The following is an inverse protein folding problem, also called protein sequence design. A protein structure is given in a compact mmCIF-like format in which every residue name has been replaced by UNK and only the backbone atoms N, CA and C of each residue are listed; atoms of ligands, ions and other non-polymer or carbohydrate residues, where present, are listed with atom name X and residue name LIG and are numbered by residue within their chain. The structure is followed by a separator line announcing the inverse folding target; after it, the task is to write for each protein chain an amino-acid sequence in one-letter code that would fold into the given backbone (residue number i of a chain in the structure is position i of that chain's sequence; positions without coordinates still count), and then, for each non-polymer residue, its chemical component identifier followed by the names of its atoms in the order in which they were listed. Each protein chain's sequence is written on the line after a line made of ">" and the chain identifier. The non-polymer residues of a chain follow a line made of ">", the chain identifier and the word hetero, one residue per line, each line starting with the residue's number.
data_IF_956707305412
#
_entry.id   IF_956707305412
#
_cell.length_a   1.000
_cell.length_b   1.000
_cell.length_c   1.000
_cell.angle_alpha   90.00
_cell.angle_beta   90.00
_cell.angle_gamma   90.00
#
_symmetry.space_group_name_H-M   'P 1'
#
loop_
_entity.id
_entity.type
_entity.pdbx_description
1 polymer ?
#
# COMPACT_ATOMS: atom_id res chain seq x y z
N UNK A 1 -31.78 -12.98 3.43
CA UNK A 1 -31.11 -12.75 4.40
C UNK A 1 -29.73 -11.17 3.83
N UNK A 2 -30.24 -9.95 3.88
CA UNK A 2 -29.86 -9.06 3.73
C UNK A 2 -28.71 -9.09 5.00
N UNK A 3 -27.45 -9.09 4.25
CA UNK A 3 -26.14 -9.20 4.92
C UNK A 3 -25.89 -7.70 5.27
N UNK A 4 -25.88 -6.97 6.86
CA UNK A 4 -24.92 -5.83 6.36
C UNK A 4 -23.61 -5.89 6.50
N UNK A 5 -23.15 -5.53 5.95
CA UNK A 5 -21.80 -5.39 5.37
C UNK A 5 -21.43 -4.07 6.48
N UNK A 6 -20.25 -4.50 7.50
CA UNK A 6 -19.57 -3.56 8.21
C UNK A 6 -18.89 -2.89 7.48
N UNK A 7 -19.08 -1.32 7.55
CA UNK A 7 -18.66 -0.02 7.01
C UNK A 7 -17.26 0.21 8.09
N UNK A 8 -16.07 -0.05 8.13
CA UNK A 8 -14.83 0.73 9.04
C UNK A 8 -15.01 2.08 8.53
N UNK A 9 -14.86 2.84 9.33
CA UNK A 9 -15.18 4.59 9.46
C UNK A 9 -13.52 4.93 8.46
N UNK A 10 -12.55 3.90 8.38
CA UNK A 10 -11.69 3.87 6.86
C UNK A 10 -12.27 4.51 5.66
N UNK A 11 -12.90 3.10 5.72
CA UNK A 11 -13.94 2.80 3.83
C UNK A 11 -14.90 3.98 3.93
N UNK A 12 -15.66 4.42 5.15
CA UNK A 12 -16.48 5.36 5.22
C UNK A 12 -15.55 6.95 4.22
N UNK A 13 -14.74 7.40 5.57
CA UNK A 13 -13.79 8.86 4.73
C UNK A 13 -13.49 8.47 3.34
N UNK A 14 -12.87 7.20 3.13
CA UNK A 14 -12.39 7.43 1.77
C UNK A 14 -13.09 7.47 0.56
N UNK A 15 -14.74 6.91 0.86
CA UNK A 15 -15.53 7.12 -0.23
C UNK A 15 -16.41 8.93 0.07
N UNK A 16 -16.36 8.90 1.33
CA UNK A 16 -16.46 11.05 1.47
C UNK A 16 -15.19 11.56 0.32
N UNK A 17 -14.13 11.43 0.63
CA UNK A 17 -12.78 11.73 0.05
C UNK A 17 -13.16 11.40 -1.76
N UNK A 18 -13.18 10.37 -1.92
CA UNK A 18 -13.11 9.94 -3.45
C UNK A 18 -14.73 10.87 -4.21
N UNK A 19 -15.72 11.09 -3.59
CA UNK A 19 -17.01 12.15 -3.71
C UNK A 19 -16.64 13.57 -3.55
N UNK A 20 -15.95 14.02 -2.61
CA UNK A 20 -15.72 15.38 -2.35
C UNK A 20 -14.55 15.77 -3.50
N UNK A 21 -13.65 14.99 -4.00
CA UNK A 21 -12.30 15.19 -4.64
C UNK A 21 -12.97 14.93 -6.00
N UNK A 22 -13.85 14.20 -6.85
CA UNK A 22 -14.02 13.79 -7.90
C UNK A 22 -15.97 13.74 -7.95
N UNK A 23 -16.69 15.18 -7.83
CA UNK A 23 -18.21 15.03 -8.08
C UNK A 23 -18.47 14.29 -9.41
N UNK A 24 -19.08 13.09 -9.56
CA UNK A 24 -19.87 12.88 -10.14
C UNK A 24 -20.49 14.01 -11.34
N UNK A 25 -19.94 13.62 -12.57
CA UNK A 25 -20.91 14.63 -13.72
C UNK A 25 -22.33 14.74 -13.40
N UNK A 26 -22.77 15.89 -13.68
CA UNK A 26 -24.69 16.16 -13.46
C UNK A 26 -25.17 16.38 -14.49
N UNK A 27 -26.09 14.74 -14.96
CA UNK A 27 -27.65 14.85 -16.15
C UNK A 27 -28.25 15.45 -15.86
N UNK A 28 -28.71 16.53 -16.64
CA UNK A 28 -30.18 16.75 -16.76
C UNK A 28 -30.52 16.47 -18.23
N UNK A 29 -31.45 15.76 -17.71
CA UNK A 29 -32.40 15.01 -19.46
C UNK A 29 -33.52 15.44 -18.91
N UNK A 30 -34.74 15.01 -19.88
CA UNK A 30 -36.53 15.00 -19.45
C UNK A 30 -36.55 14.11 -18.94
N UNK A 31 -36.07 13.03 -18.45
CA UNK A 31 -36.57 11.40 -17.75
C UNK A 31 -35.39 11.26 -16.25
N UNK A 32 -34.26 12.50 -16.34
CA UNK A 32 -33.57 12.15 -15.33
C UNK A 32 -32.54 13.39 -14.91
N UNK A 33 -32.75 13.78 -13.78
CA UNK A 33 -32.05 15.02 -13.22
C UNK A 33 -30.89 14.49 -11.71
N UNK A 34 -29.74 13.94 -11.77
CA UNK A 34 -29.26 13.63 -10.94
C UNK A 34 -27.09 13.22 -11.21
N UNK A 35 -26.68 12.93 -10.72
CA UNK A 35 -25.14 12.36 -10.81
C UNK A 35 -25.30 11.24 -11.57
N UNK A 36 -24.30 10.89 -12.78
CA UNK A 36 -24.49 9.77 -13.49
C UNK A 36 -24.23 8.29 -13.09
N UNK A 37 -25.16 7.72 -13.13
CA UNK A 37 -25.44 6.03 -12.61
C UNK A 37 -24.47 5.22 -13.45
N UNK A 38 -24.82 5.44 -14.51
CA UNK A 38 -24.02 4.63 -15.86
C UNK A 38 -22.85 4.15 -15.62
N UNK A 39 -22.14 2.53 -15.24
CA UNK A 39 -21.57 1.83 -15.12
C UNK A 39 -20.71 1.18 -16.00
N UNK A 40 -21.49 1.15 -17.26
CA UNK A 40 -21.09 0.26 -18.26
C UNK A 40 -21.00 1.06 -19.51
N UNK A 41 -19.84 1.10 -20.07
CA UNK A 41 -19.49 1.46 -21.49
C UNK A 41 -20.68 0.49 -22.61
N UNK A 42 -21.90 0.87 -23.11
CA UNK A 42 -22.45 0.56 -24.71
C UNK A 42 -21.40 0.28 -25.65
N UNK A 43 -20.64 -0.62 -25.92
CA UNK A 43 -19.92 -1.00 -27.13
C UNK A 43 -20.79 0.01 -28.25
N UNK A 44 -22.07 0.02 -28.31
CA UNK A 44 -22.69 0.35 -29.52
C UNK A 44 -23.63 1.81 -29.45
N UNK A 45 -22.79 2.63 -28.23
CA UNK A 45 -23.06 4.08 -28.40
C UNK A 45 -22.48 4.44 -28.94
N UNK A 46 -23.39 5.58 -30.13
CA UNK A 46 -22.84 6.56 -30.90
C UNK A 46 -23.04 7.77 -30.70
N UNK A 47 -23.40 7.92 -29.63
CA UNK A 47 -23.73 9.36 -29.43
C UNK A 47 -22.72 10.41 -28.20
N UNK A 48 -22.95 11.32 -28.36
CA UNK A 48 -21.09 12.18 -28.24
C UNK A 48 -20.73 11.60 -27.08
N UNK A 49 -19.22 11.32 -26.83
CA UNK A 49 -18.45 10.68 -25.81
C UNK A 49 -18.82 12.28 -24.84
N UNK A 50 -19.15 11.68 -23.64
CA UNK A 50 -19.25 12.55 -22.64
C UNK A 50 -18.07 12.48 -22.15
N UNK A 51 -17.06 11.80 -21.62
CA UNK A 51 -15.91 11.24 -20.75
C UNK A 51 -14.72 11.48 -21.42
N UNK A 52 -13.77 12.83 -20.92
CA UNK A 52 -12.41 12.80 -21.10
C UNK A 52 -11.29 12.03 -20.40
N UNK A 53 -12.04 10.75 -19.62
CA UNK A 53 -11.30 10.20 -19.41
C UNK A 53 -11.96 8.73 -18.20
N UNK A 54 -11.21 7.48 -18.16
CA UNK A 54 -11.63 6.40 -18.31
C UNK A 54 -12.36 6.20 -16.67
N UNK A 55 -13.03 6.17 -15.99
CA UNK A 55 -13.97 6.18 -14.91
C UNK A 55 -12.91 4.96 -13.97
N UNK A 56 -12.89 4.20 -14.80
CA UNK A 56 -12.19 2.92 -13.70
C UNK A 56 -10.41 3.06 -13.73
N UNK A 57 -9.54 4.39 -14.91
CA UNK A 57 -8.39 4.27 -14.59
C UNK A 57 -8.15 5.49 -13.17
N UNK A 58 -9.12 6.37 -13.40
CA UNK A 58 -9.20 7.36 -12.34
C UNK A 58 -9.78 6.95 -11.05
N UNK A 59 -10.56 5.89 -10.74
CA UNK A 59 -10.85 5.26 -9.82
C UNK A 59 -9.38 4.59 -9.01
N UNK A 60 -8.64 3.90 -10.17
CA UNK A 60 -7.65 3.32 -9.36
C UNK A 60 -6.37 4.55 -9.19
N UNK A 61 -6.42 5.25 -9.77
CA UNK A 61 -5.25 6.71 -9.12
C UNK A 61 -5.86 7.23 -8.09
N UNK A 62 -6.93 7.19 -7.44
CA UNK A 62 -7.49 7.51 -6.22
C UNK A 62 -7.54 6.41 -5.06
N UNK A 63 -7.67 5.29 -5.63
CA UNK A 63 -7.43 4.29 -4.34
C UNK A 63 -5.42 3.80 -4.40
N UNK A 64 -4.95 3.94 -6.09
CA UNK A 64 -3.52 4.00 -5.34
C UNK A 64 -3.01 5.32 -4.26
N UNK A 65 -3.26 6.40 -4.51
CA UNK A 65 -3.03 7.43 -3.93
C UNK A 65 -3.64 7.11 -2.30
N UNK A 66 -4.71 6.74 -1.80
CA UNK A 66 -5.43 6.56 -0.40
C UNK A 66 -4.40 5.31 0.07
N UNK A 67 -4.24 4.44 -0.85
CA UNK A 67 -3.24 3.34 -0.46
C UNK A 67 -1.83 3.76 0.19
N UNK A 68 -1.10 4.32 -0.74
CA UNK A 68 0.49 5.20 -0.23
C UNK A 68 0.18 6.02 1.21
N UNK A 69 -1.05 6.61 1.22
CA UNK A 69 -1.04 7.51 2.41
C UNK A 69 -1.23 6.80 3.51
N UNK A 70 -2.18 6.08 3.38
CA UNK A 70 -2.55 4.66 4.77
C UNK A 70 -1.04 4.38 4.82
N UNK A 71 -0.03 3.81 3.93
CA UNK A 71 1.03 3.01 4.04
C UNK A 71 2.00 3.73 5.16
N UNK A 72 1.78 5.05 4.22
CA UNK A 72 2.98 6.04 4.49
C UNK A 72 2.96 5.99 6.65
N UNK A 73 1.50 6.69 6.89
CA UNK A 73 0.76 6.75 7.86
C UNK A 73 1.09 5.65 9.09
N UNK A 74 1.16 4.40 8.40
CA UNK A 74 1.24 3.36 9.28
C UNK A 74 2.88 2.80 9.68
N UNK A 75 3.85 3.21 8.66
CA UNK A 75 4.93 3.41 8.71
C UNK A 75 5.77 4.17 9.66
N UNK A 76 4.99 5.28 9.69
CA UNK A 76 5.71 6.61 10.76
C UNK A 76 5.15 6.24 11.65
N UNK A 77 3.67 5.57 11.99
CA UNK A 77 3.58 5.42 13.49
C UNK A 77 4.33 3.88 14.04
N UNK A 78 4.89 3.32 13.79
CA UNK A 78 5.81 2.27 13.72
C UNK A 78 7.21 2.53 14.40
N UNK A 79 7.62 4.01 12.75
CA UNK A 79 8.88 4.45 13.95
C UNK A 79 8.74 5.28 14.80
N UNK A 80 8.09 5.63 15.23
CA UNK A 80 7.62 6.55 16.28
C UNK A 80 7.17 5.49 17.70
N UNK A 81 6.58 4.49 17.65
CA UNK A 81 6.48 3.51 18.49
C UNK A 81 7.90 2.92 18.52
N UNK A 82 8.71 2.59 17.65
CA UNK A 82 9.80 1.81 17.83
C UNK A 82 11.42 3.23 18.72
N UNK A 83 10.99 4.11 18.10
CA UNK A 83 11.98 5.37 19.01
C UNK A 83 11.27 5.51 20.65
N UNK A 84 9.68 5.24 20.72
CA UNK A 84 9.59 5.86 21.70
C UNK A 84 9.81 4.53 22.86
N UNK A 85 10.03 3.49 22.48
CA UNK A 85 10.13 2.14 23.69
C UNK A 85 11.93 1.61 23.44
N UNK A 86 12.34 2.59 22.85
CA UNK A 86 14.13 2.60 22.72
C UNK A 86 14.72 1.49 21.98
N UNK A 87 13.58 0.56 21.00
CA UNK A 87 14.12 -0.31 20.48
C UNK A 87 12.74 -1.20 20.09
N UNK A 88 13.43 -2.56 19.17
CA UNK A 88 12.11 -3.27 18.61
C UNK A 88 12.17 -4.86 20.10
N UNK A 89 10.91 -4.75 20.69
CA UNK A 89 11.08 -5.85 21.79
C UNK A 89 9.89 -6.97 20.36
N UNK A 90 9.47 -7.77 21.20
CA UNK A 90 8.73 -8.80 20.65
C UNK A 90 7.59 -8.39 20.21
N UNK A 91 6.38 -7.24 21.44
CA UNK A 91 5.35 -6.90 20.75
C UNK A 91 5.92 -6.30 19.53
N UNK A 92 6.63 -5.43 19.64
CA UNK A 92 6.91 -4.55 18.57
C UNK A 92 7.33 -4.85 16.98
N UNK A 93 7.97 -6.21 17.13
CA UNK A 93 7.92 -6.78 16.17
C UNK A 93 6.94 -7.86 15.34
N UNK A 94 5.81 -8.16 16.39
CA UNK A 94 4.88 -8.54 16.04
C UNK A 94 3.57 -7.41 15.27
N UNK A 95 4.08 -6.50 16.02
CA UNK A 95 3.13 -4.93 15.24
C UNK A 95 4.31 -4.79 13.85
N UNK A 96 5.28 -4.69 13.64
CA UNK A 96 6.35 -4.58 12.31
C UNK A 96 5.70 -5.67 11.51
N UNK A 97 5.74 -6.70 11.87
CA UNK A 97 5.60 -8.16 10.69
C UNK A 97 3.53 -7.90 10.91
N UNK A 98 2.72 -7.50 11.06
CA UNK A 98 1.22 -6.89 11.02
C UNK A 98 1.20 -5.91 9.97
N UNK A 99 1.78 -4.92 9.98
CA UNK A 99 2.04 -4.14 8.88
C UNK A 99 2.52 -4.34 7.89
N UNK A 100 3.77 -5.22 7.17
CA UNK A 100 3.83 -5.14 6.51
C UNK A 100 3.03 -5.82 5.78
N UNK A 101 2.41 -7.09 6.58
CA UNK A 101 1.63 -7.91 6.03
C UNK A 101 0.79 -6.81 5.20
N UNK A 102 -0.29 -6.11 5.87
CA UNK A 102 -1.20 -4.85 5.27
C UNK A 102 -0.59 -4.49 4.09
N UNK A 103 0.62 -3.80 4.55
CA UNK A 103 0.93 -3.15 3.12
C UNK A 103 1.29 -3.76 2.25
N UNK A 104 1.95 -5.02 1.95
CA UNK A 104 1.76 -5.95 0.81
C UNK A 104 0.53 -6.39 0.41
N UNK A 105 -0.56 -6.42 0.96
CA UNK A 105 -1.91 -6.44 0.58
C UNK A 105 -2.02 -5.29 0.35
N UNK A 106 -2.54 -4.52 0.51
CA UNK A 106 -2.34 -2.79 -0.20
C UNK A 106 -1.88 -2.90 -1.19
N UNK A 107 -0.66 -2.58 -0.66
CA UNK A 107 0.49 -2.94 -2.59
C UNK A 107 -0.45 -3.85 -3.97
N UNK A 108 -0.55 -4.97 -3.03
CA UNK A 108 -1.05 -5.99 -4.51
C UNK A 108 -2.40 -5.29 -4.81
N UNK A 109 -3.27 -4.63 -3.78
CA UNK A 109 -4.45 -4.44 -4.70
C UNK A 109 -4.87 -3.47 -5.69
N UNK A 110 -3.72 -2.10 -5.69
CA UNK A 110 -3.38 -1.06 -6.15
C UNK A 110 -2.41 -1.73 -7.58
N UNK A 111 -2.09 -3.01 -7.55
CA UNK A 111 -0.78 -3.08 -8.36
C UNK A 111 0.36 -2.99 -8.39
N UNK A 112 0.80 -2.05 -6.81
CA UNK A 112 2.23 -1.28 -7.20
C UNK A 112 3.11 -2.95 -6.40
N UNK A 113 3.78 -3.37 -7.49
CA UNK A 113 4.38 -4.75 -7.23
C UNK A 113 5.91 -4.03 -6.46
N UNK A 114 6.53 -3.44 -6.50
CA UNK A 114 7.80 -2.50 -5.79
C UNK A 114 7.64 -2.11 -4.44
N UNK A 115 6.45 -1.68 -3.80
CA UNK A 115 5.48 -1.82 -2.40
C UNK A 115 6.06 -3.12 -2.07
N UNK A 116 4.93 -4.06 -3.16
CA UNK A 116 4.68 -5.39 -2.08
C UNK A 116 5.65 -6.10 -1.88
N UNK A 117 7.28 -5.72 -3.37
CA UNK A 117 8.36 -6.42 -3.05
C UNK A 117 9.00 -6.37 -1.72
N UNK A 118 9.13 -4.97 -1.71
CA UNK A 118 9.87 -4.16 -0.72
C UNK A 118 9.19 -4.76 0.88
N UNK A 119 7.81 -4.72 1.26
CA UNK A 119 7.33 -5.28 2.72
C UNK A 119 7.59 -7.05 2.53
N UNK A 120 6.82 -7.61 1.05
CA UNK A 120 7.63 -8.59 1.44
C UNK A 120 9.16 -9.39 1.80
N UNK A 121 10.19 -8.33 1.45
CA UNK A 121 11.08 -8.90 1.43
C UNK A 121 11.10 -8.81 3.17
N UNK A 122 10.88 -7.65 3.50
CA UNK A 122 11.06 -7.43 5.51
C UNK A 122 10.29 -8.65 5.78
N UNK A 123 9.49 -8.89 5.84
CA UNK A 123 8.10 -10.59 5.93
C UNK A 123 9.05 -11.36 6.36
N UNK A 124 10.00 -11.68 5.00
CA UNK A 124 10.70 -12.79 4.58
C UNK A 124 12.35 -12.61 5.87
N UNK A 125 12.12 -11.54 6.22
CA UNK A 125 13.52 -11.37 7.38
C UNK A 125 13.24 -11.75 8.46
N UNK A 126 11.87 -11.28 9.14
CA UNK A 126 11.52 -11.07 10.25
C UNK A 126 11.20 -12.70 10.61
N UNK A 127 10.99 -13.51 9.59
CA UNK A 127 10.78 -15.24 9.52
C UNK A 127 11.74 -16.03 9.80
N UNK A 128 13.09 -15.62 9.08
CA UNK A 128 14.10 -15.40 8.99
C UNK A 128 14.88 -16.11 10.30
N UNK A 129 14.75 -14.16 11.34
CA UNK A 129 15.00 -14.30 12.06
C UNK A 129 14.61 -14.65 13.43
N UNK A 130 13.47 -15.38 13.47
CA UNK A 130 12.53 -15.77 14.48
C UNK A 130 12.28 -15.31 15.44
N UNK A 131 12.73 -13.84 16.08
CA UNK A 131 12.59 -13.07 17.26
C UNK A 131 13.90 -11.89 17.08
N UNK A 132 12.98 -11.50 18.00
CA UNK A 132 13.81 -9.76 18.58
C UNK A 132 14.88 -9.68 18.23
N UNK A 133 15.44 -10.50 19.75
CA UNK A 133 16.83 -10.06 19.54
C UNK A 133 17.79 -10.78 18.14
N UNK A 134 17.64 -11.31 17.17
CA UNK A 134 18.06 -11.59 16.36
C UNK A 134 17.74 -10.61 15.01
N UNK A 135 17.09 -9.82 15.30
CA UNK A 135 16.60 -8.55 14.16
C UNK A 135 17.96 -7.49 14.67
N UNK A 136 18.02 -7.05 13.39
CA UNK A 136 19.08 -6.04 13.74
C UNK A 136 17.98 -4.63 12.64
N UNK A 137 17.84 -3.71 13.98
CA UNK A 137 16.74 -2.11 13.96
C UNK A 137 17.38 -2.15 12.71
N UNK A 138 18.92 -1.89 12.14
CA UNK A 138 19.29 -1.30 11.00
C UNK A 138 18.24 -1.70 9.66
N UNK A 139 18.20 -3.03 9.64
CA UNK A 139 17.72 -3.96 8.26
C UNK A 139 16.41 -3.26 8.48
N UNK A 140 15.71 -3.26 9.49
CA UNK A 140 14.27 -2.86 9.68
C UNK A 140 14.42 -1.07 9.37
N UNK A 141 14.86 -0.25 9.50
CA UNK A 141 15.33 1.36 8.90
C UNK A 141 15.39 1.12 7.84
N UNK A 142 15.92 0.61 7.01
CA UNK A 142 16.70 0.05 5.62
C UNK A 142 15.16 0.00 4.86
N UNK A 143 14.38 -0.96 5.00
CA UNK A 143 13.61 -1.26 4.62
C UNK A 143 11.98 -0.41 4.58
N UNK A 144 11.78 0.49 5.99
CA UNK A 144 11.25 1.45 6.23
C UNK A 144 11.45 2.87 5.26
N UNK A 145 12.61 3.24 5.36
CA UNK A 145 12.98 3.98 4.52
C UNK A 145 13.35 3.57 2.77
N UNK A 146 13.08 2.61 2.43
CA UNK A 146 12.67 2.13 0.73
C UNK A 146 11.18 2.14 0.82
N UNK A 147 10.37 1.50 1.52
CA UNK A 147 9.07 1.53 1.30
C UNK A 147 8.75 3.01 1.18
N UNK A 148 9.26 3.97 1.95
CA UNK A 148 8.86 5.75 1.85
C UNK A 148 9.10 6.13 0.88
N UNK A 149 10.83 5.46 0.58
CA UNK A 149 10.69 6.52 -1.07
C UNK A 149 10.26 5.86 -2.04
N UNK A 150 9.92 4.89 -2.45
CA UNK A 150 8.78 4.15 -3.09
C UNK A 150 7.38 4.57 -2.70
N UNK A 151 7.00 5.58 -2.15
CA UNK A 151 5.86 6.27 -1.72
C UNK A 151 5.83 7.34 -2.20
N UNK A 152 6.92 8.10 -1.73
CA UNK A 152 6.84 9.44 -2.37
C UNK A 152 7.26 10.01 -3.72
N UNK A 153 7.81 8.78 -4.45
CA UNK A 153 8.02 9.29 -5.84
C UNK A 153 6.75 8.49 -6.73
N UNK A 154 5.91 9.58 -7.51
CA UNK A 154 4.85 8.91 -8.36
C UNK A 154 5.38 8.41 -9.49
N UNK A 155 6.44 9.11 -9.67
CA UNK A 155 6.97 8.69 -11.41
C UNK A 155 8.75 7.93 -10.84
N UNK A 156 8.31 7.08 -10.54
CA UNK A 156 10.46 6.01 -10.26
C UNK A 156 10.63 5.25 -11.53
N UNK A 157 11.60 5.54 -11.86
CA UNK A 157 12.06 4.87 -12.92
C UNK A 157 11.87 3.42 -12.22
N UNK A 158 11.26 2.01 -13.33
CA UNK A 158 11.33 1.20 -13.08
C UNK A 158 12.58 0.27 -12.75
N UNK A 159 13.56 0.76 -13.30
CA UNK A 159 14.88 0.09 -13.20
C UNK A 159 15.55 0.57 -11.89
N UNK A 160 15.40 1.74 -11.57
CA UNK A 160 15.66 2.44 -10.17
C UNK A 160 14.42 1.42 -8.98
N UNK A 161 13.51 1.18 -9.18
CA UNK A 161 12.66 0.59 -8.60
C UNK A 161 13.09 -1.08 -8.72
N UNK A 162 13.43 -1.23 -9.25
CA UNK A 162 13.82 -2.99 -8.93
C UNK A 162 15.29 -2.97 -8.21
N UNK A 163 16.01 -1.80 -8.54
CA UNK A 163 17.10 -1.89 -7.78
C UNK A 163 16.90 -1.93 -6.40
N UNK A 164 16.59 -1.02 -6.32
CA UNK A 164 15.90 -0.80 -4.77
C UNK A 164 15.49 -2.12 -4.58
N UNK A 165 14.45 -3.23 -4.43
CA UNK A 165 13.79 -4.62 -4.60
C UNK A 165 14.98 -5.24 -4.28
N UNK A 166 16.35 -5.53 -5.10
CA UNK A 166 16.98 -6.17 -5.30
C UNK A 166 18.20 -5.58 -4.46
N UNK A 167 18.52 -4.95 -3.66
CA UNK A 167 19.42 -4.47 -2.82
C UNK A 167 18.74 -4.70 -1.09
N UNK A 168 16.92 -4.80 -1.20
CA UNK A 168 16.91 -5.21 -0.12
C UNK A 168 16.99 -6.61 0.02
N UNK A 169 16.66 -7.56 -1.03
CA UNK A 169 16.74 -8.89 -0.98
C UNK A 169 18.35 -9.18 -0.64
N UNK A 170 19.35 -8.54 -1.12
CA UNK A 170 20.44 -8.80 -1.19
C UNK A 170 20.74 -8.74 0.83
N UNK A 171 20.12 -7.32 1.29
CA UNK A 171 21.14 -7.59 2.82
C UNK A 171 20.10 -8.95 3.22
N UNK A 172 18.64 -9.33 2.99
CA UNK A 172 18.22 -10.18 3.54
C UNK A 172 18.67 -11.39 3.67
N UNK A 173 19.55 -11.57 2.58
CA UNK A 173 20.11 -12.97 1.94
C UNK A 173 21.77 -13.16 3.11
N UNK A 174 22.42 -11.98 3.21
CA UNK A 174 23.81 -11.64 3.69
C UNK A 174 23.27 -11.79 5.29
N UNK A 175 22.31 -11.37 5.87
CA UNK A 175 21.59 -11.42 7.49
C UNK A 175 21.25 -13.52 7.38
N UNK A 176 20.59 -13.27 6.63
CA UNK A 176 20.60 -15.31 7.08
C UNK A 176 21.53 -16.09 6.76
N UNK A 177 22.59 -15.69 5.73
CA UNK A 177 23.75 -16.77 5.71
C UNK A 177 24.76 -16.05 6.90
N UNK A 178 24.87 -15.10 7.53
CA UNK A 178 25.51 -15.13 8.79
C UNK A 178 24.70 -15.96 9.74
N UNK A 179 23.73 -16.06 10.45
CA UNK A 179 22.89 -16.60 11.02
C UNK A 179 22.93 -17.84 11.01
N UNK A 180 22.78 -18.20 9.59
CA UNK A 180 23.26 -19.85 9.88
C UNK A 180 24.46 -20.33 10.10
N UNK A 181 25.57 -19.63 9.78
CA UNK A 181 26.64 -19.83 10.09
C UNK A 181 27.01 -19.69 11.50
N UNK A 182 26.67 -18.68 12.55
CA UNK A 182 26.50 -18.57 13.88
C UNK A 182 25.64 -19.57 15.43
N UNK A 183 24.64 -20.39 14.35
CA UNK A 183 24.04 -21.31 14.81
C UNK A 183 24.21 -22.92 14.95
N UNK A 184 25.21 -22.97 13.85
CA UNK A 184 26.23 -24.50 13.32
C UNK A 184 27.32 -24.13 14.15
#
# INVERSE_FOLDING_TARGET
>A
STGFKPFTPAAILSRIQLVLRRPRPFIVSEAYVGPDRRRKVELNYSGPLRRTCDPDEVADEVEREVARETISVELEAMRRLISARGGVDRSTLQMIYRVMQHTSFRARQVRDKTVERASQSMITYVDAMGGPDACDPAVIEIHFDAIRNLLSQTEMDPAEADRIGRNLEAVVARKRARRLVAVG
#
